data_IF_522389247133
#
_entry.id   IF_522389247133
#
_cell.length_a   1.000
_cell.length_b   1.000
_cell.length_c   1.000
_cell.angle_alpha   90.00
_cell.angle_beta   90.00
_cell.angle_gamma   90.00
#
_symmetry.space_group_name_H-M   'P 1'
#
loop_
_entity.id
_entity.type
_entity.pdbx_description
1 polymer ?
#
# COMPACT_ATOMS: atom_id res chain seq x y z
N UNK A 1 42.18 -8.82 17.93
CA UNK A 1 42.13 -9.78 16.94
C UNK A 1 40.84 -10.01 16.29
N UNK A 2 39.68 -10.70 17.79
CA UNK A 2 38.35 -10.90 17.76
C UNK A 2 37.29 -9.86 17.24
N UNK A 3 37.93 -8.89 17.96
CA UNK A 3 36.95 -7.78 17.57
C UNK A 3 37.14 -7.07 15.97
N UNK A 4 37.83 -7.45 15.00
CA UNK A 4 38.20 -6.86 14.01
C UNK A 4 37.10 -8.04 13.27
N UNK A 5 36.87 -9.05 13.44
CA UNK A 5 36.24 -10.38 12.88
C UNK A 5 34.73 -10.21 13.03
N UNK A 6 34.31 -9.76 14.14
CA UNK A 6 33.05 -9.37 14.04
C UNK A 6 32.24 -8.71 13.88
N UNK A 7 33.32 -7.51 13.58
CA UNK A 7 32.88 -6.32 12.72
C UNK A 7 33.00 -6.48 11.25
N UNK A 8 33.61 -7.26 10.84
CA UNK A 8 33.57 -8.01 9.21
C UNK A 8 32.51 -8.58 8.73
N UNK A 9 32.42 -9.57 9.64
CA UNK A 9 31.24 -10.19 9.87
C UNK A 9 29.86 -9.80 9.70
N UNK A 10 29.50 -8.52 10.16
CA UNK A 10 28.88 -7.72 10.57
C UNK A 10 28.76 -6.81 9.43
N UNK A 11 29.85 -6.06 8.70
CA UNK A 11 29.49 -5.44 7.74
C UNK A 11 29.03 -5.97 6.27
N UNK A 12 29.45 -7.65 6.22
CA UNK A 12 29.31 -8.47 5.30
C UNK A 12 27.77 -9.02 5.63
N UNK A 13 27.31 -9.44 6.57
CA UNK A 13 25.73 -9.18 6.80
C UNK A 13 25.40 -8.45 6.37
N UNK A 14 25.05 -7.03 6.72
CA UNK A 14 24.64 -5.47 6.55
C UNK A 14 24.62 -5.47 4.65
N UNK A 15 25.56 -5.53 4.36
CA UNK A 15 25.85 -5.93 2.84
C UNK A 15 24.96 -6.86 2.27
N UNK A 16 25.02 -8.29 2.76
CA UNK A 16 24.15 -8.91 2.41
C UNK A 16 22.52 -8.49 2.67
N UNK A 17 22.28 -7.80 3.22
CA UNK A 17 20.65 -7.57 3.72
C UNK A 17 20.56 -6.58 3.05
N UNK A 18 21.41 -5.13 2.75
CA UNK A 18 21.32 -4.37 1.80
C UNK A 18 21.29 -4.85 0.15
N UNK A 19 21.80 -5.96 -0.03
CA UNK A 19 21.91 -6.78 -1.48
C UNK A 19 20.03 -7.15 -1.78
N UNK A 20 19.75 -7.82 -0.90
CA UNK A 20 18.58 -8.40 -0.72
C UNK A 20 16.98 -7.42 -0.41
N UNK A 21 17.93 -6.20 0.00
CA UNK A 21 16.42 -5.27 0.97
C UNK A 21 15.63 -4.63 -0.94
N UNK A 22 14.70 -4.24 -0.41
CA UNK A 22 13.85 -3.76 -2.02
C UNK A 22 12.67 -4.20 -2.12
N UNK A 23 12.09 -5.13 -2.55
CA UNK A 23 11.14 -5.60 -2.65
C UNK A 23 10.32 -5.68 -1.22
N UNK A 24 9.81 -6.05 -0.77
CA UNK A 24 9.36 -5.97 0.10
C UNK A 24 9.60 -4.87 1.19
N UNK A 25 10.32 -3.81 1.03
CA UNK A 25 10.31 -2.77 1.79
C UNK A 25 9.80 -1.42 1.05
N UNK A 26 9.98 -1.90 -0.13
CA UNK A 26 9.41 -1.20 -1.57
C UNK A 26 7.67 -1.29 -1.58
N UNK A 27 7.30 -2.41 -1.64
CA UNK A 27 5.68 -3.09 -1.37
C UNK A 27 5.07 -1.99 0.02
N UNK A 28 5.51 -2.72 0.98
CA UNK A 28 5.17 -2.14 2.21
C UNK A 28 5.20 -0.54 2.08
N UNK A 29 5.96 0.12 1.43
CA UNK A 29 6.24 1.98 1.78
C UNK A 29 4.68 2.40 1.00
N UNK A 30 4.65 1.90 -0.17
CA UNK A 30 3.65 2.10 -1.18
C UNK A 30 2.01 2.41 -0.50
N UNK A 31 1.90 1.70 0.65
CA UNK A 31 0.87 1.55 1.35
C UNK A 31 0.81 2.75 1.90
N UNK A 32 1.68 3.75 2.30
CA UNK A 32 1.48 5.12 2.12
C UNK A 32 1.24 5.76 1.36
N UNK A 33 0.56 5.95 0.32
CA UNK A 33 0.27 6.01 -1.27
C UNK A 33 -0.63 7.44 -0.60
N UNK A 34 -1.54 8.24 -1.58
CA UNK A 34 -2.40 9.12 -1.33
C UNK A 34 -3.12 8.22 -1.13
N UNK A 35 -4.08 7.21 -1.21
CA UNK A 35 -5.07 7.01 -1.11
C UNK A 35 -4.53 6.58 0.46
N UNK A 36 -3.88 5.95 1.52
CA UNK A 36 -3.56 5.11 2.40
C UNK A 36 -3.52 6.84 3.23
N UNK A 37 -2.39 7.73 2.79
CA UNK A 37 -2.64 9.42 3.60
C UNK A 37 -3.97 10.06 3.92
N UNK A 38 -4.50 10.03 2.82
CA UNK A 38 -5.66 10.43 2.93
C UNK A 38 -7.05 9.78 3.86
N UNK A 39 -6.49 8.13 3.74
CA UNK A 39 -7.86 7.23 4.80
C UNK A 39 -7.54 7.26 6.23
N UNK A 40 -6.11 7.36 6.30
CA UNK A 40 -5.64 7.44 7.88
C UNK A 40 -5.62 8.92 8.19
N UNK A 41 -5.49 10.26 7.69
CA UNK A 41 -5.72 10.95 7.69
C UNK A 41 -7.30 11.49 7.97
N UNK A 42 -8.18 10.96 7.48
CA UNK A 42 -9.67 11.03 7.78
C UNK A 42 -10.05 9.96 8.39
N UNK A 43 -9.56 8.68 8.91
CA UNK A 43 -9.14 8.33 10.44
C UNK A 43 -8.93 9.20 11.50
N UNK A 44 -7.75 9.82 11.41
CA UNK A 44 -7.83 10.43 12.56
C UNK A 44 -8.70 11.58 12.88
N UNK A 45 -9.32 12.38 11.33
CA UNK A 45 -10.49 13.40 11.51
C UNK A 45 -11.15 13.11 12.17
N UNK A 46 -12.04 12.48 11.59
CA UNK A 46 -13.37 11.44 12.23
C UNK A 46 -13.40 11.01 13.39
N UNK A 47 -12.49 9.87 13.94
CA UNK A 47 -12.79 8.88 14.80
C UNK A 47 -11.21 9.78 16.04
N UNK A 48 -10.77 10.59 15.84
CA UNK A 48 -9.68 10.96 16.59
C UNK A 48 -8.84 9.65 17.01
N UNK A 49 -8.49 9.42 18.14
CA UNK A 49 -7.41 7.91 18.72
C UNK A 49 -8.27 6.64 18.31
N UNK A 50 -9.61 6.71 18.12
CA UNK A 50 -10.42 5.59 18.08
C UNK A 50 -10.08 4.38 17.53
N UNK A 51 -8.94 4.24 16.22
CA UNK A 51 -8.76 3.54 15.10
C UNK A 51 -7.49 3.02 15.57
N UNK A 52 -6.88 4.22 16.46
CA UNK A 52 -5.36 3.05 16.37
C UNK A 52 -5.67 1.79 16.72
N UNK A 53 -6.41 1.05 17.19
CA UNK A 53 -6.12 -0.09 18.41
C UNK A 53 -5.70 -1.33 16.92
N UNK A 54 -6.41 -0.99 15.78
CA UNK A 54 -6.86 -1.71 14.43
C UNK A 54 -5.21 -1.25 13.98
N UNK A 55 -4.40 -0.86 14.10
CA UNK A 55 -2.46 -0.78 13.76
C UNK A 55 -2.30 -2.09 14.19
N UNK A 56 -2.36 -2.72 15.62
CA UNK A 56 -1.30 -3.56 16.05
C UNK A 56 -1.88 -4.95 15.10
N UNK A 57 -3.03 -5.25 15.03
CA UNK A 57 -3.65 -6.92 14.60
C UNK A 57 -3.40 -7.14 13.38
N UNK A 58 -3.47 -5.66 12.40
CA UNK A 58 -3.71 -5.15 11.20
C UNK A 58 -1.84 -5.32 10.62
N UNK A 59 -0.98 -4.68 11.41
CA UNK A 59 0.77 -5.00 11.35
C UNK A 59 1.01 -6.68 11.15
N UNK A 60 0.30 -7.08 11.95
CA UNK A 60 0.20 -9.11 12.37
C UNK A 60 -0.05 -9.13 10.90
N UNK A 61 -1.35 -8.70 10.54
CA UNK A 61 -1.83 -9.91 9.14
C UNK A 61 -0.86 -9.41 8.21
N UNK A 62 -0.72 -7.79 8.07
CA UNK A 62 0.39 -7.61 6.83
C UNK A 62 1.59 -7.76 6.67
N UNK A 63 2.17 -8.30 7.42
CA UNK A 63 3.61 -8.97 7.65
C UNK A 63 3.36 -10.50 7.11
N UNK A 64 2.21 -11.00 7.80
CA UNK A 64 1.94 -12.40 7.45
C UNK A 64 1.38 -12.52 5.90
N UNK A 65 0.70 -11.79 5.44
CA UNK A 65 0.11 -12.08 3.94
C UNK A 65 1.40 -11.62 3.26
N UNK A 66 2.17 -10.32 3.56
CA UNK A 66 3.53 -10.19 2.72
C UNK A 66 4.70 -11.06 2.46
N UNK A 67 4.66 -11.81 3.81
CA UNK A 67 5.32 -12.77 3.81
C UNK A 67 5.41 -14.15 3.40
N UNK A 68 3.90 -14.65 3.10
CA UNK A 68 3.49 -15.35 1.90
C UNK A 68 3.55 -15.37 1.07
N UNK A 69 3.62 -13.76 0.18
CA UNK A 69 3.63 -13.54 -1.27
C UNK A 69 5.14 -13.75 -1.33
N UNK A 70 6.06 -13.31 -0.76
CA UNK A 70 7.82 -13.31 -0.86
C UNK A 70 8.11 -14.47 -0.63
N UNK A 71 7.16 -15.45 0.05
CA UNK A 71 7.61 -16.75 0.08
C UNK A 71 7.14 -17.47 -1.40
N UNK A 72 5.88 -17.50 -1.38
CA UNK A 72 5.88 -18.34 -2.60
C UNK A 72 6.29 -17.98 -3.74
N UNK A 73 6.84 -16.48 -4.54
CA UNK A 73 7.77 -15.79 -5.64
C UNK A 73 9.35 -16.21 -5.23
N UNK A 74 9.79 -16.77 -3.69
CA UNK A 74 10.71 -17.14 -3.73
C UNK A 74 11.24 -18.69 -3.98
N UNK A 75 10.02 -19.17 -3.73
CA UNK A 75 9.81 -20.69 -3.59
C UNK A 75 10.08 -21.06 -5.32
N UNK A 76 8.67 -20.74 -5.93
CA UNK A 76 7.97 -21.03 -7.00
C UNK A 76 8.65 -20.70 -8.16
N UNK A 77 9.37 -19.46 -7.93
CA UNK A 77 9.61 -18.79 -9.39
C UNK A 77 8.50 -18.03 -10.37
N UNK A 78 7.58 -18.03 -10.09
CA UNK A 78 6.14 -17.45 -10.28
C UNK A 78 5.42 -16.47 -9.55
N UNK A 79 5.00 -15.91 -10.56
CA UNK A 79 3.91 -14.74 -9.83
C UNK A 79 3.00 -15.04 -9.60
N UNK A 80 1.68 -14.40 -8.94
CA UNK A 80 0.63 -15.14 -8.25
C UNK A 80 -0.48 -15.43 -9.30
N UNK A 81 -0.51 -14.34 -10.43
CA UNK A 81 -1.46 -14.98 -11.55
C UNK A 81 -1.08 -15.98 -12.11
N UNK A 82 0.13 -16.21 -12.32
CA UNK A 82 0.58 -17.82 -13.15
C UNK A 82 0.24 -18.81 -12.15
N UNK A 83 0.17 -18.67 -10.97
CA UNK A 83 0.08 -19.72 -10.24
C UNK A 83 -1.75 -20.28 -10.01
N UNK A 84 -2.34 -18.87 -9.86
CA UNK A 84 -3.77 -19.12 -10.29
C UNK A 84 -4.51 -19.99 -11.05
N UNK A 85 -3.31 -19.25 -12.07
CA UNK A 85 -4.15 -19.88 -14.10
C UNK A 85 -3.40 -20.99 -13.85
N UNK A 86 -2.75 -21.43 -13.68
CA UNK A 86 -2.20 -23.24 -13.67
C UNK A 86 -3.08 -23.67 -12.69
N UNK A 87 -3.45 -23.64 -11.50
CA UNK A 87 -3.83 -24.23 -10.58
C UNK A 87 -5.48 -24.45 -10.59
N UNK A 88 -6.22 -23.14 -10.95
CA UNK A 88 -7.45 -23.07 -11.08
C UNK A 88 -8.30 -22.72 -12.37
N UNK A 89 -7.47 -22.32 -13.77
CA UNK A 89 -7.92 -22.49 -14.77
C UNK A 89 -7.63 -20.41 -15.42
N UNK A 90 -8.08 -20.63 -16.69
CA UNK A 90 -7.98 -19.27 -17.31
C UNK A 90 -9.19 -18.33 -16.56
N UNK A 91 -10.86 -18.88 -16.34
CA UNK A 91 -11.78 -18.34 -16.37
C UNK A 91 -11.53 -17.95 -15.08
N UNK A 92 -11.00 -18.38 -13.78
CA UNK A 92 -10.89 -17.76 -12.46
C UNK A 92 -10.03 -17.10 -12.55
N UNK A 93 -8.86 -17.07 -13.20
CA UNK A 93 -7.84 -15.63 -13.39
C UNK A 93 -8.20 -14.30 -13.97
N UNK A 94 -9.29 -15.06 -14.78
CA UNK A 94 -9.71 -13.65 -15.84
C UNK A 94 -10.57 -12.80 -14.78
N UNK A 95 -11.25 -13.54 -13.64
CA UNK A 95 -12.38 -13.03 -12.91
C UNK A 95 -12.01 -11.86 -11.06
N UNK A 96 -10.59 -12.77 -11.55
CA UNK A 96 -9.61 -12.21 -10.30
C UNK A 96 -9.03 -10.66 -10.87
N UNK A 97 -8.42 -11.10 -12.28
CA UNK A 97 -7.74 -10.05 -12.60
C UNK A 97 -8.76 -8.80 -13.24
N UNK A 98 -9.89 -9.15 -13.28
CA UNK A 98 -11.21 -7.81 -13.75
C UNK A 98 -11.32 -7.53 -12.73
N UNK A 99 -11.42 -7.90 -11.03
CA UNK A 99 -11.48 -7.59 -9.76
C UNK A 99 -10.10 -6.26 -9.86
N UNK A 100 -9.10 -6.83 -10.12
CA UNK A 100 -7.73 -6.28 -9.45
C UNK A 100 -7.74 -4.81 -10.27
N UNK A 101 -7.89 -4.76 -12.02
CA UNK A 101 -8.26 -3.96 -12.55
C UNK A 101 -8.75 -2.94 -12.23
N UNK A 102 -9.92 -3.01 -11.90
CA UNK A 102 -10.74 -2.41 -11.74
C UNK A 102 -10.11 -1.39 -10.23
N UNK A 103 -9.67 -2.15 -9.31
CA UNK A 103 -9.25 -1.26 -8.05
C UNK A 103 -8.54 -0.90 -8.04
N UNK A 104 -7.40 -1.40 -8.56
CA UNK A 104 -6.19 -0.40 -9.32
C UNK A 104 -6.01 1.03 -9.71
N UNK A 105 -6.90 0.74 -11.06
CA UNK A 105 -7.45 1.58 -11.87
C UNK A 105 -8.17 2.83 -10.45
N UNK A 106 -8.53 2.18 -9.80
CA UNK A 106 -8.83 3.54 -8.92
C UNK A 106 -8.30 4.16 -7.95
N UNK A 107 -7.30 3.01 -7.61
CA UNK A 107 -6.34 3.54 -6.83
C UNK A 107 -4.54 4.86 -7.54
N UNK A 108 -4.64 4.04 -9.17
CA UNK A 108 -3.74 4.57 -10.11
C UNK A 108 -4.36 6.58 -10.01
N UNK A 109 -6.34 6.40 -10.30
CA UNK A 109 -6.68 7.67 -10.43
C UNK A 109 -6.53 8.54 -8.52
N UNK A 110 -6.53 7.78 -7.63
CA UNK A 110 -6.09 8.76 -6.10
C UNK A 110 -4.85 8.64 -5.81
N UNK A 111 -3.61 8.40 -6.90
CA UNK A 111 -2.06 8.70 -6.71
C UNK A 111 -1.97 10.25 -7.44
N UNK A 112 -2.56 10.32 -8.93
CA UNK A 112 -2.70 11.56 -9.66
C UNK A 112 -3.86 12.43 -9.05
N UNK A 113 -4.41 12.22 -7.68
CA UNK A 113 -5.38 13.06 -7.03
C UNK A 113 -4.31 13.64 -6.39
N UNK A 114 -3.81 12.62 -5.63
CA UNK A 114 -2.54 13.49 -4.29
C UNK A 114 -1.39 14.01 -5.02
N UNK A 115 -0.90 14.28 -6.21
CA UNK A 115 0.28 14.50 -7.16
C UNK A 115 -1.10 16.12 -7.21
N UNK A 116 -2.18 15.69 -8.06
CA UNK A 116 -3.12 17.26 -8.52
C UNK A 116 -2.89 18.04 -7.16
N UNK A 117 -3.88 17.46 -5.78
CA UNK A 117 -3.52 18.01 -4.56
C UNK A 117 -2.39 18.78 -3.75
N UNK A 118 -1.29 17.84 -3.83
CA UNK A 118 -0.14 18.61 -3.20
C UNK A 118 0.37 19.70 -3.98
N UNK A 119 0.44 19.45 -5.03
CA UNK A 119 1.31 20.96 -6.06
C UNK A 119 -0.37 21.98 -6.06
N UNK A 120 -1.36 22.11 -6.25
CA UNK A 120 -2.78 22.88 -6.02
C UNK A 120 -1.49 23.89 -4.54
N UNK A 121 -1.46 23.14 -3.30
CA UNK A 121 -0.77 23.99 -2.08
C UNK A 121 0.27 24.70 -2.52
N UNK A 122 0.81 24.28 -3.53
CA UNK A 122 1.55 25.92 -3.94
C UNK A 122 1.13 26.44 -5.36
N UNK A 123 -0.65 26.44 -5.34
CA UNK A 123 -0.81 27.21 -6.88
C UNK A 123 -0.44 26.77 -8.32
N UNK A 124 -0.10 25.34 -8.23
CA UNK A 124 0.34 25.07 -9.65
C UNK A 124 -0.80 23.86 -10.18
N UNK A 125 -1.20 24.29 -11.05
CA UNK A 125 -2.89 24.09 -11.69
C UNK A 125 -2.73 22.50 -12.17
N UNK A 126 -3.54 21.28 -11.72
CA UNK A 126 -3.45 20.07 -12.15
C UNK A 126 -3.45 19.95 -13.65
N UNK A 127 -3.74 21.12 -14.06
CA UNK A 127 -4.05 20.73 -15.70
C UNK A 127 -2.22 20.95 -16.40
N UNK A 128 -1.32 20.78 -15.27
CA UNK A 128 -0.05 21.09 -15.65
C UNK A 128 1.07 19.86 -14.64
N UNK A 129 0.51 19.90 -13.34
CA UNK A 129 0.90 19.04 -12.64
C UNK A 129 0.80 17.34 -13.05
N UNK A 130 -0.33 16.81 -13.24
CA UNK A 130 -0.71 16.10 -13.41
C UNK A 130 -0.07 15.18 -15.01
N UNK A 131 0.02 15.54 -15.84
CA UNK A 131 0.64 15.34 -17.57
C UNK A 131 2.04 15.27 -17.15
N UNK A 132 2.78 16.44 -16.29
CA UNK A 132 4.32 16.42 -16.01
C UNK A 132 4.73 14.85 -15.14
N UNK A 133 3.63 15.29 -14.21
CA UNK A 133 4.10 13.54 -13.25
C UNK A 133 4.10 12.53 -14.01
N UNK A 134 2.72 12.42 -14.94
CA UNK A 134 2.47 11.09 -15.74
C UNK A 134 4.03 10.97 -16.76
N UNK A 135 4.24 12.02 -17.58
CA UNK A 135 5.83 11.80 -17.90
C UNK A 135 7.01 11.46 -17.36
N UNK A 136 6.99 11.80 -16.13
CA UNK A 136 8.04 11.49 -15.17
C UNK A 136 8.02 10.28 -14.81
N UNK A 137 6.54 9.56 -14.32
CA UNK A 137 6.43 8.00 -13.69
C UNK A 137 6.93 7.38 -15.52
N UNK A 138 6.21 7.68 -16.55
CA UNK A 138 6.46 6.51 -17.42
C UNK A 138 7.97 6.59 -18.06
N UNK A 139 8.28 7.64 -17.76
CA UNK A 139 10.21 8.06 -18.14
C UNK A 139 11.13 6.85 -17.06
N UNK A 140 10.68 6.91 -15.92
CA UNK A 140 11.31 6.64 -15.01
C UNK A 140 11.11 4.78 -15.13
N UNK A 141 10.18 4.26 -15.49
CA UNK A 141 10.19 2.99 -15.84
C UNK A 141 10.47 2.44 -16.82
N UNK A 142 9.59 2.97 -18.09
CA UNK A 142 10.08 3.07 -19.72
C UNK A 142 11.22 2.82 -19.89
N UNK A 143 12.29 3.46 -19.89
CA UNK A 143 13.54 3.86 -20.22
C UNK A 143 14.42 3.62 -18.74
N UNK A 144 13.72 3.26 -17.41
CA UNK A 144 14.62 3.14 -16.31
C UNK A 144 15.09 1.20 -16.67
N UNK A 145 16.06 1.02 -16.27
CA UNK A 145 16.17 -0.30 -15.63
C UNK A 145 15.67 -0.98 -14.01
N UNK A 146 15.56 -2.03 -14.07
CA UNK A 146 15.13 -2.65 -12.09
C UNK A 146 15.91 -2.08 -11.44
N UNK A 147 17.29 -2.31 -11.95
CA UNK A 147 18.05 -1.72 -10.59
C UNK A 147 17.97 -0.12 -10.57
N UNK A 148 17.64 0.29 -11.25
CA UNK A 148 17.54 2.39 -11.59
C UNK A 148 16.05 2.41 -10.62
N UNK A 149 15.23 1.40 -10.66
CA UNK A 149 13.60 1.96 -10.51
C UNK A 149 13.65 1.59 -8.82
N UNK A 150 14.07 0.45 -8.69
CA UNK A 150 14.50 0.02 -7.49
C UNK A 150 15.13 1.44 -6.61
N UNK A 151 16.27 1.64 -7.10
CA UNK A 151 17.26 2.84 -6.19
C UNK A 151 16.60 4.05 -6.00
N UNK A 152 15.57 4.60 -7.00
CA UNK A 152 14.59 5.24 -6.78
C UNK A 152 13.48 5.54 -6.25
N UNK A 153 13.13 4.08 -5.91
CA UNK A 153 11.92 3.97 -5.04
C UNK A 153 12.54 3.94 -3.58
N UNK A 154 13.45 3.30 -3.31
CA UNK A 154 14.03 3.54 -2.15
C UNK A 154 14.38 4.54 -1.16
N UNK A 155 14.90 5.75 -2.28
CA UNK A 155 15.37 6.93 -1.61
C UNK A 155 13.87 7.79 -2.01
N UNK A 156 12.76 7.26 -2.13
CA UNK A 156 11.76 8.04 -1.96
C UNK A 156 11.13 7.60 -0.83
N UNK A 157 11.30 6.40 -0.36
CA UNK A 157 10.77 5.78 0.73
C UNK A 157 11.58 6.44 2.14
N UNK A 158 12.70 7.13 2.23
CA UNK A 158 12.98 7.87 3.19
C UNK A 158 11.83 9.33 3.34
N UNK A 159 11.43 10.04 2.14
CA UNK A 159 10.47 11.01 2.80
C UNK A 159 9.50 10.74 3.67
N UNK A 160 8.97 9.64 4.15
CA UNK A 160 8.02 9.26 4.66
C UNK A 160 8.56 9.84 6.24
N UNK A 161 9.68 9.50 6.54
CA UNK A 161 10.18 10.41 7.88
C UNK A 161 9.67 11.83 7.96
N UNK A 162 9.28 12.70 6.78
CA UNK A 162 8.43 13.92 6.91
C UNK A 162 7.23 13.61 7.77
N UNK A 163 6.67 12.34 7.52
CA UNK A 163 5.07 12.22 8.27
C UNK A 163 5.17 12.32 9.42
N UNK A 164 6.09 11.83 9.91
CA UNK A 164 6.95 10.89 11.71
C UNK A 164 7.07 12.83 12.30
N UNK A 165 8.05 13.66 11.46
CA UNK A 165 8.48 14.39 11.90
C UNK A 165 7.46 15.53 12.26
N UNK A 166 6.63 15.31 11.25
CA UNK A 166 5.33 16.30 11.12
C UNK A 166 4.35 15.66 12.53
N UNK A 167 4.19 14.77 12.59
CA UNK A 167 2.99 13.92 13.89
C UNK A 167 3.57 14.36 14.91
N UNK A 168 5.05 14.60 15.64
CA UNK A 168 6.02 14.43 16.72
C UNK A 168 5.13 16.33 16.41
N UNK A 169 5.62 17.14 16.18
CA UNK A 169 5.13 18.78 15.50
C UNK A 169 3.98 19.30 15.85
N UNK A 170 2.66 18.10 15.83
CA UNK A 170 1.49 18.29 15.81
C UNK A 170 1.32 18.62 17.27
N UNK A 171 2.41 17.84 17.94
CA UNK A 171 2.24 17.95 19.68
C UNK A 171 1.10 17.22 20.32
N UNK A 172 0.91 15.72 19.82
CA UNK A 172 -0.32 15.01 20.06
C UNK A 172 -0.32 14.60 21.95
N UNK A 173 -1.71 14.29 22.12
CA UNK A 173 -1.61 13.15 23.32
C UNK A 173 -1.06 12.28 23.61
N UNK A 174 0.23 12.38 23.70
CA UNK A 174 1.28 10.90 23.41
C UNK A 174 0.57 9.86 24.40
N UNK A 175 0.30 10.01 25.76
CA UNK A 175 -0.47 9.25 26.76
C UNK A 175 -2.07 8.71 26.16
N UNK A 176 -3.18 9.60 25.28
CA UNK A 176 -4.03 9.22 25.20
C UNK A 176 -3.73 8.13 23.94
N UNK A 177 -2.94 8.57 22.98
CA UNK A 177 -2.79 7.70 21.34
C UNK A 177 -2.33 6.38 21.90
N UNK A 178 -1.04 6.18 22.54
CA UNK A 178 -0.94 4.63 22.96
C UNK A 178 -1.88 4.40 23.96
N UNK A 179 -2.41 4.82 25.23
CA UNK A 179 -3.41 4.10 25.06
C UNK A 179 -4.34 3.43 24.22
N UNK A 180 -5.01 4.04 23.17
CA UNK A 180 -5.93 3.80 22.45
C UNK A 180 -5.44 2.82 21.40
N UNK A 181 -4.47 2.83 21.27
CA UNK A 181 -3.31 2.07 20.54
C UNK A 181 -3.66 0.49 21.00
N UNK A 182 -4.10 -0.02 22.27
CA UNK A 182 -3.92 -1.35 22.67
C UNK A 182 -5.58 -1.34 23.59
N UNK A 183 -6.50 -0.10 23.28
CA UNK A 183 -7.44 -0.46 23.82
C UNK A 183 -8.55 -0.57 22.69
N UNK A 184 -9.20 -1.65 22.04
CA UNK A 184 -10.41 -1.62 21.73
C UNK A 184 -11.50 -0.59 21.63
N UNK A 185 -12.37 0.28 21.07
CA UNK A 185 -13.53 0.99 21.63
C UNK A 185 -14.42 0.31 22.39
N UNK A 186 -15.68 0.99 22.40
CA UNK A 186 -17.21 0.09 22.89
C UNK A 186 -17.20 -0.39 21.75
N UNK A 187 -18.12 -1.50 22.38
CA UNK A 187 -18.93 -2.40 21.32
C UNK A 187 -19.63 -1.83 20.37
N UNK A 188 -20.35 -0.77 20.43
CA UNK A 188 -21.66 0.56 20.17
C UNK A 188 -20.49 1.14 18.53
N UNK A 189 -19.71 1.05 18.69
CA UNK A 189 -18.41 1.83 17.30
C UNK A 189 -19.15 0.90 16.01
N UNK A 190 -18.88 -0.24 16.16
CA UNK A 190 -19.50 -1.35 15.48
C UNK A 190 -20.36 -1.31 14.85
N UNK A 191 -21.45 -0.48 15.42
CA UNK A 191 -22.90 -0.23 15.18
C UNK A 191 -23.15 1.07 13.85
N UNK A 192 -21.92 1.92 13.82
CA UNK A 192 -21.67 2.62 13.15
C UNK A 192 -21.07 2.11 11.75
N UNK A 193 -22.20 2.82 10.90
CA UNK A 193 -21.90 2.50 9.29
C UNK A 193 -20.64 2.85 9.06
N UNK A 194 -20.60 4.82 8.98
CA UNK A 194 -19.24 5.18 9.47
C UNK A 194 -17.92 4.97 9.43
N UNK A 195 -18.19 4.53 10.91
CA UNK A 195 -16.68 3.48 11.67
C UNK A 195 -16.46 2.36 11.01
N UNK A 196 -17.12 1.44 10.59
CA UNK A 196 -17.06 0.23 9.95
C UNK A 196 -16.45 0.09 8.59
N UNK A 197 -17.00 1.65 7.75
CA UNK A 197 -16.46 1.82 6.35
C UNK A 197 -15.58 2.42 6.66
N UNK A 198 -15.03 3.25 7.85
CA UNK A 198 -13.10 3.11 7.80
C UNK A 198 -12.42 2.36 8.43
N UNK A 199 -13.07 1.23 9.16
CA UNK A 199 -12.29 0.54 9.15
C UNK A 199 -12.00 -0.49 8.23
N UNK A 200 -12.70 -0.73 7.47
CA UNK A 200 -12.64 -1.43 6.18
C UNK A 200 -11.63 -0.78 4.93
N UNK A 201 -11.51 0.37 4.80
CA UNK A 201 -10.91 1.43 4.33
C UNK A 201 -9.04 1.26 4.74
N UNK A 202 -9.10 1.65 5.95
CA UNK A 202 -8.22 1.55 6.92
C UNK A 202 -7.61 0.05 6.25
N UNK A 203 -7.88 -1.09 7.09
CA UNK A 203 -7.55 -2.37 6.72
C UNK A 203 -7.09 -2.58 4.99
N UNK A 204 -7.88 -1.75 4.12
CA UNK A 204 -7.69 -2.22 2.62
C UNK A 204 -6.64 -1.60 2.37
N UNK A 205 -6.69 0.00 2.60
CA UNK A 205 -5.55 0.59 2.20
C UNK A 205 -3.83 -0.48 2.41
N UNK A 206 -3.93 -0.65 3.71
CA UNK A 206 -2.63 -1.52 4.51
C UNK A 206 -2.19 -2.33 4.02
N UNK A 207 -3.25 -3.63 3.72
CA UNK A 207 -3.45 -4.56 2.95
C UNK A 207 -3.97 -4.97 1.58
N UNK A 208 -3.88 -3.92 1.02
CA UNK A 208 -3.92 -3.83 -0.88
C UNK A 208 -4.33 -5.03 -1.58
N UNK A 209 -4.75 -5.61 -2.52
CA UNK A 209 -4.79 -6.73 -2.73
C UNK A 209 -4.07 -6.83 -4.20
N UNK A 210 -3.49 -5.28 -4.61
CA UNK A 210 -2.36 -5.20 -5.22
C UNK A 210 -0.89 -5.61 -4.86
N UNK A 211 -0.89 -5.71 -3.73
CA UNK A 211 0.48 -5.67 -3.05
C UNK A 211 1.09 -6.97 -3.63
N UNK A 212 0.30 -8.05 -2.54
CA UNK A 212 0.86 -9.33 -3.04
C UNK A 212 1.35 -9.75 -4.25
N UNK A 213 -0.07 -9.45 -5.59
CA UNK A 213 1.14 -9.82 -7.05
C UNK A 213 1.93 -8.96 -7.29
N UNK A 214 2.18 -7.59 -6.75
CA UNK A 214 3.19 -6.89 -7.23
C UNK A 214 4.44 -7.42 -6.34
N UNK A 215 4.44 -7.52 -5.09
CA UNK A 215 5.82 -8.02 -4.43
C UNK A 215 6.01 -9.45 -4.84
N UNK A 216 5.32 -10.51 -5.03
CA UNK A 216 5.79 -11.57 -5.73
C UNK A 216 6.56 -11.88 -7.08
N UNK A 217 5.61 -10.74 -7.52
CA UNK A 217 6.48 -11.27 -9.12
C UNK A 217 7.65 -9.76 -9.24
N UNK A 218 8.11 -9.31 -8.30
CA UNK A 218 9.07 -8.64 -7.84
C UNK A 218 10.07 -9.23 -7.11
N UNK A 219 10.09 -10.23 -6.48
CA UNK A 219 10.73 -11.31 -5.48
C UNK A 219 10.97 -12.05 -6.58
N UNK A 220 10.35 -12.58 -7.75
CA UNK A 220 10.43 -13.37 -9.15
C UNK A 220 11.71 -12.50 -9.68
N UNK A 221 11.45 -11.14 -10.23
CA UNK A 221 12.11 -10.91 -11.39
C UNK A 221 13.52 -10.03 -10.70
N UNK A 222 13.81 -10.04 -9.83
CA UNK A 222 15.16 -9.85 -8.32
C UNK A 222 15.48 -11.10 -8.63
N UNK A 223 14.97 -12.16 -8.91
CA UNK A 223 15.76 -13.53 -8.94
C UNK A 223 16.00 -14.46 -7.45
N UNK A 224 14.64 -13.95 -6.34
CA UNK A 224 15.28 -14.15 -5.26
C UNK A 224 14.93 -15.95 -4.95
N UNK A 225 15.61 -16.62 -4.47
CA UNK A 225 15.64 -17.91 -4.52
C UNK A 225 15.50 -18.68 -2.66
N UNK A 226 15.17 -19.36 -2.97
CA UNK A 226 14.81 -20.09 -1.46
C UNK A 226 15.86 -20.32 -0.55
N UNK A 227 16.93 -19.95 -1.43
CA UNK A 227 18.64 -19.78 -0.04
C UNK A 227 18.60 -18.42 0.20
N UNK A 228 18.18 -17.41 -0.16
CA UNK A 228 17.79 -15.85 0.05
C UNK A 228 16.71 -15.15 0.88
N UNK A 229 15.84 -16.49 0.72
CA UNK A 229 14.44 -15.91 1.06
C UNK A 229 14.89 -15.69 2.55
N UNK A 230 15.59 -16.36 3.81
CA UNK A 230 15.23 -15.32 5.31
C UNK A 230 15.84 -14.04 4.89
N UNK A 231 16.76 -13.55 4.40
CA UNK A 231 17.13 -12.16 4.07
C UNK A 231 15.71 -11.20 3.80
N UNK A 232 15.08 -11.86 2.33
CA UNK A 232 13.88 -11.24 1.97
C UNK A 232 13.07 -11.13 2.80
N UNK A 233 12.68 -12.08 3.62
CA UNK A 233 11.82 -12.16 4.77
C UNK A 233 12.20 -11.00 6.05
N UNK A 234 13.20 -10.87 6.15
CA UNK A 234 13.69 -9.58 7.20
C UNK A 234 13.12 -8.07 6.15
N UNK A 235 13.52 -8.37 4.86
CA UNK A 235 13.20 -6.92 4.09
C UNK A 235 11.25 -6.53 3.69
N UNK A 236 10.76 -7.66 4.66
CA UNK A 236 9.32 -7.60 4.51
C UNK A 236 9.07 -7.19 5.64
N UNK A 237 9.01 -7.66 6.53
CA UNK A 237 9.32 -7.52 8.02
C UNK A 237 9.13 -6.26 8.41
N UNK A 238 10.75 -5.29 8.21
CA UNK A 238 11.12 -4.52 8.16
C UNK A 238 10.24 -3.53 7.42
N UNK A 239 9.76 -3.33 6.27
CA UNK A 239 9.04 -2.34 5.53
C UNK A 239 7.44 -2.61 6.12
N UNK A 240 6.98 -3.66 6.72
CA UNK A 240 5.44 -3.57 7.03
C UNK A 240 5.61 -2.63 8.48
N UNK A 241 6.60 -3.27 9.21
CA UNK A 241 6.85 -2.38 10.59
C UNK A 241 6.68 -0.85 10.22
N UNK A 242 7.88 -0.86 9.23
CA UNK A 242 7.92 1.07 9.23
C UNK A 242 6.55 1.64 8.42
N UNK A 243 5.86 1.26 7.61
CA UNK A 243 4.59 1.61 6.78
C UNK A 243 3.92 1.88 8.18
N UNK A 244 3.58 1.00 9.06
CA UNK A 244 2.33 0.55 9.59
C UNK A 244 2.71 1.88 10.56
N UNK A 245 4.13 2.24 11.32
CA UNK A 245 4.48 3.40 12.11
C UNK A 245 4.21 4.64 11.36
N UNK A 246 4.61 4.73 10.39
CA UNK A 246 4.16 6.16 9.45
C UNK A 246 2.75 6.50 9.69
N UNK A 247 1.71 5.22 9.03
CA UNK A 247 0.10 5.63 9.29
C UNK A 247 -0.22 5.67 11.10
N UNK A 248 0.44 5.07 11.61
CA UNK A 248 0.34 5.41 13.07
C UNK A 248 0.36 7.17 13.23
N UNK A 249 1.64 7.63 12.58
CA UNK A 249 1.68 9.03 12.85
C UNK A 249 0.86 9.42 12.58
N UNK A 250 0.36 9.38 11.37
CA UNK A 250 -0.59 10.21 9.94
C UNK A 250 -2.03 10.40 10.95
N UNK A 251 -2.31 9.38 11.72
CA UNK A 251 -3.65 9.22 12.46
C UNK A 251 -3.19 10.24 13.70
N UNK A 252 -2.53 9.89 14.01
CA UNK A 252 -2.09 10.98 15.64
C UNK A 252 -2.14 12.18 15.45
N UNK A 253 -1.43 12.41 14.52
CA UNK A 253 -0.88 13.99 14.10
C UNK A 253 -2.77 14.57 13.39
N UNK A 254 -3.56 13.49 12.85
CA UNK A 254 -4.82 14.37 12.49
C UNK A 254 -6.09 14.14 13.16
N UNK A 255 -5.75 12.76 14.52
CA UNK A 255 -6.09 13.60 16.01
C UNK A 255 -6.14 14.54 16.45
N UNK A 256 -4.71 15.05 16.73
CA UNK A 256 -4.20 16.10 17.47
C UNK A 256 -4.53 17.28 17.18
N UNK A 257 -5.00 17.49 15.95
CA UNK A 257 -5.08 18.73 15.02
C UNK A 257 -6.86 19.26 14.31
N UNK A 258 -6.75 18.23 13.81
CA UNK A 258 -8.12 18.46 12.90
C UNK A 258 -9.55 18.06 14.07
N UNK A 259 -9.54 16.67 14.64
CA UNK A 259 -10.41 16.29 15.69
C UNK A 259 -10.61 17.40 16.47
N UNK A 260 -9.60 17.86 17.15
CA UNK A 260 -9.45 18.42 18.39
C UNK A 260 -9.84 19.56 18.45
N UNK A 261 -9.91 20.20 16.97
CA UNK A 261 -10.42 21.36 16.64
C UNK A 261 -11.86 21.40 16.12
N UNK A 262 -12.65 20.20 15.79
CA UNK A 262 -13.84 20.20 15.60
C UNK A 262 -13.20 19.99 14.16
N UNK A 263 -12.90 19.70 13.47
CA UNK A 263 -12.49 19.40 11.80
C UNK A 263 -12.95 17.83 11.39
N UNK A 264 -13.97 17.07 11.67
CA UNK A 264 -14.30 15.80 11.48
C UNK A 264 -14.14 15.91 9.84
N UNK A 265 -13.93 16.56 8.84
CA UNK A 265 -14.41 15.90 7.45
C UNK A 265 -13.15 16.61 6.48
N UNK A 266 -12.07 16.18 5.74
CA UNK A 266 -11.29 16.82 4.92
C UNK A 266 -11.53 16.24 3.60
N UNK A 267 -11.71 17.62 2.78
CA UNK A 267 -12.51 17.50 1.40
C UNK A 267 -11.61 17.48 0.14
N UNK A 268 -10.32 18.21 0.76
CA UNK A 268 -8.87 17.46 -0.39
C UNK A 268 -7.58 17.82 0.77
N UNK A 269 -5.92 17.24 0.16
CA UNK A 269 -5.36 17.28 0.71
C UNK A 269 -4.91 19.10 1.57
N UNK A 270 -5.49 20.04 1.02
CA UNK A 270 -5.74 21.38 1.44
C UNK A 270 -5.83 21.33 2.21
N UNK A 271 -7.17 20.84 2.82
CA UNK A 271 -7.81 20.83 4.60
C UNK A 271 -6.54 20.08 5.26
N UNK A 272 -6.33 18.84 5.24
CA UNK A 272 -5.20 18.09 5.79
C UNK A 272 -4.17 18.73 6.04
N UNK A 273 -3.55 19.36 4.85
CA UNK A 273 -2.23 20.22 5.26
C UNK A 273 -2.59 21.28 6.04
N UNK A 274 -3.42 22.08 5.60
CA UNK A 274 -3.57 23.49 6.80
C UNK A 274 -4.26 23.31 7.56
N UNK A 275 -4.59 22.07 8.45
CA UNK A 275 -4.90 21.94 9.53
C UNK A 275 -3.64 21.72 10.50
N UNK A 276 -2.46 21.26 10.26
CA UNK A 276 -1.09 21.07 10.42
C UNK A 276 -0.48 22.47 10.85
N UNK A 277 -0.90 23.41 9.83
CA UNK A 277 0.01 23.86 9.98
C UNK A 277 -0.17 25.38 11.27
N UNK A 278 -1.27 25.44 11.65
CA UNK A 278 -1.71 26.45 13.26
C UNK A 278 -0.70 25.68 14.08
N UNK A 279 -0.62 24.44 14.15
CA UNK A 279 0.37 23.83 15.44
C UNK A 279 1.38 23.48 15.46
N UNK A 280 2.09 22.96 14.04
CA UNK A 280 3.51 22.48 13.43
C UNK A 280 3.90 23.54 13.07
N UNK A 281 3.64 24.79 12.42
CA UNK A 281 4.05 25.83 11.88
C UNK A 281 4.32 25.71 10.29
N UNK A 282 5.08 26.41 9.16
CA UNK A 282 5.14 26.30 7.94
C UNK A 282 5.71 24.91 7.61
N UNK A 283 6.63 24.38 8.62
CA UNK A 283 7.31 23.43 8.26
C UNK A 283 6.78 22.02 7.90
N UNK A 284 6.39 22.00 8.76
CA UNK A 284 5.07 20.93 8.78
C UNK A 284 3.96 20.92 7.69
N UNK A 285 3.50 21.61 7.39
CA UNK A 285 2.46 22.07 6.29
C UNK A 285 3.74 21.63 5.22
N UNK A 286 4.87 21.89 4.75
CA UNK A 286 5.52 21.86 3.60
C UNK A 286 5.84 20.22 3.77
N UNK A 287 6.18 20.01 4.97
CA UNK A 287 7.03 18.45 5.21
C UNK A 287 5.67 17.60 4.16
N UNK A 288 4.25 17.67 5.39
CA UNK A 288 3.46 17.13 5.02
C UNK A 288 3.32 17.15 2.96
N UNK A 289 2.81 18.25 2.69
CA UNK A 289 3.04 18.57 1.52
C UNK A 289 3.58 17.88 0.07
N UNK A 290 5.22 17.87 0.71
CA UNK A 290 5.99 17.39 0.18
C UNK A 290 6.17 15.79 0.22
N UNK A 291 5.76 15.28 1.30
CA UNK A 291 5.54 13.68 1.33
C UNK A 291 4.71 13.17 0.69
N UNK A 292 3.06 14.13 0.73
CA UNK A 292 2.34 13.10 -0.24
C UNK A 292 2.36 13.32 -1.53
N UNK A 293 3.29 14.52 -2.24
CA UNK A 293 3.76 14.49 -3.79
C UNK A 293 4.05 13.17 -3.66
N UNK A 294 5.59 13.28 -2.92
CA UNK A 294 6.26 12.36 -3.03
C UNK A 294 5.77 10.50 -3.14
N UNK A 295 4.92 10.35 -1.95
CA UNK A 295 4.21 9.34 -1.69
C UNK A 295 3.31 9.04 -3.27
N UNK A 296 2.60 9.56 -3.94
CA UNK A 296 1.70 9.60 -4.68
C UNK A 296 2.32 9.39 -5.78
N UNK A 297 3.57 10.34 -6.32
CA UNK A 297 4.53 9.98 -7.62
C UNK A 297 4.60 8.45 -7.46
N UNK A 298 5.23 8.11 -5.99
CA UNK A 298 6.20 6.43 -5.53
C UNK A 298 5.02 5.81 -6.28
N UNK A 299 3.79 5.70 -5.43
CA UNK A 299 2.55 4.98 -5.80
C UNK A 299 2.47 4.91 -7.21
N UNK A 300 2.15 5.86 -8.00
CA UNK A 300 1.63 6.05 -9.39
C UNK A 300 2.70 5.59 -10.33
N UNK A 301 3.94 5.58 -10.39
CA UNK A 301 5.08 4.55 -10.84
C UNK A 301 4.92 3.25 -10.78
N UNK A 302 4.20 2.54 -9.21
CA UNK A 302 4.44 0.98 -8.74
C UNK A 302 2.79 0.42 -9.14
N UNK A 303 1.94 1.10 -9.23
CA UNK A 303 0.50 0.59 -9.13
C UNK A 303 0.21 0.39 -10.72
N UNK A 304 0.45 1.18 -11.89
CA UNK A 304 0.34 0.08 -12.99
C UNK A 304 1.43 -0.52 -13.31
N UNK A 305 2.37 -0.43 -12.93
CA UNK A 305 3.66 -1.87 -12.88
C UNK A 305 3.30 -3.12 -12.48
N UNK A 306 2.34 -2.95 -10.94
CA UNK A 306 1.22 -4.03 -10.31
C UNK A 306 0.48 -5.18 -11.46
N UNK A 307 -0.48 -4.05 -11.73
CA UNK A 307 -1.73 -4.13 -12.71
C UNK A 307 -0.87 -4.92 -13.71
N UNK A 308 -0.08 -4.26 -14.45
CA UNK A 308 0.95 -4.81 -15.95
C UNK A 308 1.22 -6.27 -15.14
N UNK A 309 1.67 -6.67 -14.75
CA UNK A 309 1.88 -7.85 -13.81
C UNK A 309 0.87 -9.11 -13.80
N UNK A 310 0.01 -8.58 -13.26
CA UNK A 310 -1.52 -8.95 -12.71
C UNK A 310 -1.95 -9.97 -13.96
N UNK A 311 -2.00 -8.80 -15.44
CA UNK A 311 -2.68 -9.27 -16.54
C UNK A 311 -1.63 -9.98 -17.72
N UNK A 312 -0.22 -9.57 -17.55
CA UNK A 312 0.62 -10.14 -18.26
C UNK A 312 0.41 -12.02 -17.78
N UNK A 313 0.91 -11.71 -16.34
CA UNK A 313 1.16 -13.12 -15.84
C UNK A 313 -0.27 -13.85 -16.16
N UNK A 314 -1.30 -13.53 -15.97
CA UNK A 314 -2.42 -14.04 -15.85
C UNK A 314 -3.07 -14.59 -17.55
N UNK A 315 -2.86 -13.71 -18.49
CA UNK A 315 -2.95 -14.34 -20.16
C UNK A 315 -1.35 -15.26 -20.39
N UNK A 316 -0.12 -14.85 -19.61
CA UNK A 316 0.97 -15.37 -20.89
C UNK A 316 2.06 -14.57 -21.35
N UNK A 317 1.17 -13.55 -20.96
CA UNK A 317 2.49 -12.59 -21.71
C UNK A 317 4.16 -12.28 -21.29
N UNK A 318 4.69 -12.00 -21.72
CA UNK A 318 6.00 -11.56 -21.18
C UNK A 318 5.73 -10.49 -20.19
N UNK A 319 6.53 -10.19 -19.30
CA UNK A 319 6.01 -9.35 -18.00
C UNK A 319 7.63 -8.92 -17.28
N UNK A 320 7.62 -8.17 -17.14
CA UNK A 320 8.98 -7.27 -16.15
C UNK A 320 9.39 -5.85 -16.63
N UNK A 321 10.17 -5.32 -15.61
CA UNK A 321 10.36 -3.77 -15.75
C UNK A 321 11.90 -3.91 -16.50
N UNK A 322 12.62 -5.09 -16.17
CA UNK A 322 14.06 -5.54 -16.50
C UNK A 322 13.70 -6.08 -18.44
N UNK A 323 12.61 -5.98 -19.13
CA UNK A 323 12.49 -6.39 -20.38
C UNK A 323 12.38 -4.79 -21.48
N UNK A 324 13.06 -5.08 -22.52
CA UNK A 324 12.95 -3.72 -23.32
C UNK A 324 11.73 -3.84 -23.55
N UNK A 325 10.82 -2.43 -24.05
CA UNK A 325 9.68 -1.85 -24.56
C UNK A 325 9.22 -3.22 -25.75
N UNK A 326 10.36 -3.07 -26.60
CA UNK A 326 9.75 -4.24 -27.75
C UNK A 326 9.68 -5.68 -27.10
N UNK A 327 10.23 -5.92 -26.42
CA UNK A 327 10.15 -7.66 -25.63
C UNK A 327 8.89 -8.03 -25.03
N UNK A 328 8.15 -6.53 -24.05
CA UNK A 328 7.26 -7.03 -23.28
C UNK A 328 6.23 -5.89 -23.71
N UNK A 329 5.84 -5.83 -24.75
CA UNK A 329 4.92 -4.60 -25.49
C UNK A 329 3.42 -4.62 -24.71
N UNK A 330 2.92 -5.79 -24.37
CA UNK A 330 1.78 -5.82 -23.72
C UNK A 330 1.60 -5.42 -22.32
N UNK A 331 2.72 -5.31 -21.61
CA UNK A 331 2.91 -4.86 -20.12
C UNK A 331 3.15 -3.33 -20.21
N UNK A 332 3.68 -3.06 -21.20
CA UNK A 332 4.49 -1.46 -21.28
C UNK A 332 3.28 -0.51 -21.98
N UNK A 333 2.37 -1.35 -22.60
CA UNK A 333 0.97 -0.71 -23.38
C UNK A 333 -0.20 -0.57 -22.04
N UNK A 334 0.10 -1.30 -21.29
CA UNK A 334 -1.24 -1.83 -20.17
C UNK A 334 -0.85 -0.64 -19.40
N UNK A 335 0.65 -0.45 -19.10
CA UNK A 335 0.97 0.38 -18.01
C UNK A 335 0.96 1.89 -18.54
N UNK A 336 0.85 2.42 -19.81
CA UNK A 336 1.04 3.49 -20.34
C UNK A 336 -0.74 4.43 -20.56
N UNK A 337 -1.35 2.98 -20.71
CA UNK A 337 -2.71 2.86 -20.49
C UNK A 337 -3.21 3.60 -19.41
N UNK A 338 -2.90 2.93 -18.54
CA UNK A 338 -3.30 2.98 -17.15
C UNK A 338 -3.00 4.30 -16.51
N UNK A 339 -1.42 4.79 -16.79
CA UNK A 339 -1.38 6.41 -16.57
C UNK A 339 -2.11 7.22 -17.13
N UNK A 340 -2.08 6.97 -18.22
CA UNK A 340 -3.11 7.99 -19.20
C UNK A 340 -4.18 8.32 -18.87
N UNK A 341 -5.00 6.90 -18.71
CA UNK A 341 -6.69 6.43 -18.01
C UNK A 341 -6.90 7.66 -16.55
N UNK A 342 -5.83 6.90 -15.66
CA UNK A 342 -5.99 7.47 -14.35
C UNK A 342 -5.84 8.80 -13.91
N UNK A 343 -4.49 9.25 -14.77
CA UNK A 343 -4.34 11.04 -14.97
C UNK A 343 -5.55 11.64 -16.07
N UNK A 344 -6.13 11.19 -17.09
CA UNK A 344 -6.95 11.83 -17.44
C UNK A 344 -8.53 11.95 -16.15
N UNK A 345 -8.71 10.89 -15.64
CA UNK A 345 -10.11 11.41 -14.63
C UNK A 345 -9.65 11.98 -14.01
N UNK A 346 -8.76 12.36 -13.70
CA UNK A 346 -8.33 13.62 -12.53
C UNK A 346 -8.25 15.49 -12.87
N UNK A 347 -8.39 15.39 -14.45
CA UNK A 347 -8.59 16.59 -15.47
C UNK A 347 -9.70 16.71 -15.67
N UNK A 348 -10.84 16.17 -15.26
CA UNK A 348 -12.31 16.09 -15.31
C UNK A 348 -12.45 17.16 -14.49
N UNK A 349 -13.47 18.27 -14.42
CA UNK A 349 -13.65 19.28 -13.49
C UNK A 349 -14.90 18.40 -12.49
N UNK A 350 -14.76 19.33 -11.46
CA UNK A 350 -15.37 18.85 -9.95
C UNK A 350 -15.77 17.39 -9.87
N UNK A 351 -14.10 16.60 -9.73
CA UNK A 351 -14.23 15.45 -9.30
C UNK A 351 -13.51 15.24 -7.69
N UNK A 352 -14.11 14.77 -6.71
CA UNK A 352 -13.98 14.79 -5.44
C UNK A 352 -12.51 14.24 -5.37
N UNK A 353 -11.88 14.58 -5.32
CA UNK A 353 -10.50 14.05 -4.81
C UNK A 353 -10.20 13.21 -3.66
N UNK A 354 -10.41 13.92 -2.31
CA UNK A 354 -10.22 12.82 -1.54
C UNK A 354 -11.41 11.46 -1.36
N UNK A 355 -12.69 11.82 -1.84
CA UNK A 355 -13.52 10.67 -1.56
C UNK A 355 -13.42 9.22 -2.57
N UNK A 356 -12.56 9.65 -3.72
CA UNK A 356 -12.56 8.79 -5.01
C UNK A 356 -11.30 8.01 -4.32
N UNK A 357 -10.18 8.70 -3.08
CA UNK A 357 -9.02 7.95 -2.75
C UNK A 357 -9.21 7.32 -1.32
N UNK A 358 -10.61 7.63 -0.83
CA UNK A 358 -10.61 6.96 0.11
C UNK A 358 -11.55 5.93 -0.80
N UNK A 359 -12.87 5.79 -1.45
CA UNK A 359 -13.34 4.99 -2.28
C UNK A 359 -12.78 3.70 -1.98
N UNK A 360 -11.64 4.16 -3.21
CA UNK A 360 -10.88 3.53 -3.60
C UNK A 360 -10.05 2.02 -2.72
N UNK A 361 -9.99 2.49 -1.69
CA UNK A 361 -9.28 1.61 -0.43
C UNK A 361 -9.93 0.73 0.07
N UNK A 362 -11.39 1.64 0.66
CA UNK A 362 -12.66 0.45 0.84
C UNK A 362 -13.03 -0.61 -0.24
N UNK A 363 -12.80 -0.03 -1.65
CA UNK A 363 -13.12 -1.44 -2.48
C UNK A 363 -12.08 -2.27 -1.92
N UNK A 364 -10.50 -1.70 -2.06
CA UNK A 364 -9.42 -2.90 -1.66
C UNK A 364 -9.94 -4.05 -0.93
N UNK A 365 -10.21 -2.95 0.73
CA UNK A 365 -10.93 -4.25 1.43
C UNK A 365 -11.87 -4.85 1.27
N UNK A 366 -12.52 -4.88 0.67
CA UNK A 366 -13.89 -5.92 0.14
C UNK A 366 -13.40 -6.94 -0.85
N UNK A 367 -12.35 -6.71 -1.60
CA UNK A 367 -11.52 -7.23 -2.78
C UNK A 367 -10.22 -8.65 -1.97
N UNK A 368 -9.69 -7.66 -1.39
CA UNK A 368 -8.89 -8.51 0.22
C UNK A 368 -9.45 -9.81 -0.01
N UNK A 369 -10.64 -10.10 0.57
CA UNK A 369 -10.59 -11.80 1.50
C UNK A 369 -10.54 -12.63 -0.19
N UNK A 370 -10.85 -12.30 -1.03
CA UNK A 370 -10.67 -13.33 -2.71
C UNK A 370 -9.29 -13.51 -2.90
N UNK A 371 -8.90 -12.34 -2.65
CA UNK A 371 -6.93 -12.65 -2.84
C UNK A 371 -6.56 -13.60 -2.05
N UNK A 372 -6.46 -13.26 -0.35
CA UNK A 372 -6.11 -14.20 0.17
C UNK A 372 -6.60 -15.73 0.62
N UNK A 373 -7.96 -15.87 -0.41
CA UNK A 373 -8.52 -17.32 0.11
C UNK A 373 -7.79 -18.05 -0.94
N UNK A 374 -7.45 -17.25 -2.31
CA UNK A 374 -6.35 -17.76 -3.36
C UNK A 374 -4.67 -18.19 -3.01
N UNK A 375 -4.66 -17.13 -2.28
CA UNK A 375 -3.03 -17.31 -1.42
C UNK A 375 -3.05 -18.23 -0.56
N UNK A 376 -3.73 -18.41 0.18
CA UNK A 376 -3.96 -19.49 1.33
C UNK A 376 -4.51 -20.74 0.63
N UNK A 377 -5.22 -21.28 -0.40
CA UNK A 377 -5.32 -22.72 -0.41
C UNK A 377 -3.67 -22.80 -1.91
N UNK A 378 -3.51 -21.76 -2.15
CA UNK A 378 -1.58 -22.18 -3.20
C UNK A 378 -0.36 -22.46 -1.83
N UNK A 379 -0.51 -21.56 -1.18
CA UNK A 379 0.66 -21.73 -0.12
C UNK A 379 0.35 -22.84 0.78
N UNK A 380 -0.71 -23.73 0.84
CA UNK A 380 -0.97 -24.33 1.34
C UNK A 380 -1.16 -26.02 0.90
N UNK A 381 -0.66 -25.89 -0.70
CA UNK A 381 -0.02 -27.32 -1.71
C UNK A 381 1.06 -27.56 -1.51
N UNK A 382 1.27 -28.24 -0.90
CA UNK A 382 2.75 -29.08 -1.22
C UNK A 382 3.17 -29.49 -1.82
N UNK A 383 2.51 -30.03 -3.08
CA UNK A 383 3.23 -29.86 -4.68
C UNK A 383 3.63 -29.11 -5.32
N UNK A 384 3.35 -27.54 -4.73
CA UNK A 384 3.86 -26.27 -5.01
C UNK A 384 5.11 -25.81 -4.28
N UNK A 385 4.66 -26.09 -2.59
CA UNK A 385 5.65 -25.54 -1.77
C UNK A 385 6.70 -26.53 -1.26
N UNK A 386 6.52 -27.75 -0.88
CA UNK A 386 7.27 -28.52 -0.42
C UNK A 386 7.56 -28.46 0.87
N UNK A 387 8.61 -28.59 1.79
CA UNK A 387 8.71 -28.08 2.77
C UNK A 387 8.18 -26.64 3.48
N UNK A 388 8.06 -25.33 2.32
CA UNK A 388 7.90 -23.93 2.87
C UNK A 388 6.60 -23.97 2.55
N UNK A 389 5.25 -25.04 2.91
CA UNK A 389 4.12 -24.53 3.25
C UNK A 389 4.01 -23.68 4.54
N UNK A 390 2.45 -23.34 4.41
CA UNK A 390 2.29 -22.71 5.74
C UNK A 390 2.62 -23.30 7.05
N UNK A 391 2.99 -22.88 8.33
CA UNK A 391 2.89 -22.86 9.65
C UNK A 391 1.57 -22.85 10.11
N UNK A 392 1.08 -23.39 11.14
CA UNK A 392 -0.82 -23.11 11.82
C UNK A 392 -1.02 -21.90 11.94
N UNK A 393 0.47 -21.12 12.60
CA UNK A 393 0.15 -19.85 13.49
C UNK A 393 -0.42 -18.92 11.77
N UNK A 394 0.01 -18.74 10.84
CA UNK A 394 0.27 -18.07 9.94
C UNK A 394 -0.78 -18.24 9.36
N UNK A 395 -1.45 -19.70 9.01
CA UNK A 395 -2.99 -20.12 8.45
C UNK A 395 -3.88 -19.35 9.29
N UNK A 396 -3.66 -19.81 10.93
CA UNK A 396 -4.48 -19.28 11.66
C UNK A 396 -5.21 -17.37 11.48
N UNK A 397 -3.86 -16.90 11.62
CA UNK A 397 -3.43 -15.30 11.03
C UNK A 397 -4.50 -15.04 9.84
N UNK A 398 -3.78 -15.85 9.19
CA UNK A 398 -4.52 -15.44 7.57
C UNK A 398 -5.99 -15.62 7.19
N UNK A 399 -6.21 -16.87 7.67
CA UNK A 399 -7.68 -17.14 7.85
C UNK A 399 -8.91 -16.14 8.47
N UNK A 400 -8.06 -15.75 10.05
CA UNK A 400 -8.47 -14.73 10.85
C UNK A 400 -8.74 -13.49 10.18
N UNK A 401 -7.99 -12.74 9.19
CA UNK A 401 -7.93 -11.64 8.52
C UNK A 401 -8.89 -11.75 7.55
N UNK A 402 -8.86 -12.57 6.63
CA UNK A 402 -10.07 -12.96 5.35
C UNK A 402 -11.40 -12.94 6.21
N UNK A 403 -11.99 -13.80 7.33
CA UNK A 403 -12.91 -13.78 7.62
C UNK A 403 -13.84 -12.65 8.32
N UNK A 404 -12.85 -11.88 9.06
CA UNK A 404 -12.88 -10.43 10.07
C UNK A 404 -13.09 -9.87 9.01
N UNK A 405 -12.55 -9.46 7.56
CA UNK A 405 -13.32 -8.74 6.47
C UNK A 405 -14.35 -9.42 5.85
N UNK A 406 -14.54 -10.49 5.64
CA UNK A 406 -15.86 -10.81 5.28
C UNK A 406 -17.29 -10.06 6.16
N UNK A 407 -16.43 -10.44 7.11
CA UNK A 407 -17.66 -10.22 8.16
C UNK A 407 -17.74 -8.62 8.46
N UNK A 408 -16.71 -7.88 8.61
CA UNK A 408 -16.82 -6.22 8.07
C UNK A 408 -17.69 -5.62 7.02
N UNK A 409 -17.29 -6.68 5.86
CA UNK A 409 -17.84 -5.97 4.72
C UNK A 409 -19.61 -6.48 4.87
N UNK A 410 -20.17 -7.62 4.82
CA UNK A 410 -21.47 -7.58 5.37
C UNK A 410 -22.09 -6.98 6.33
N UNK A 411 -20.99 -6.65 7.72
CA UNK A 411 -21.90 -5.48 8.42
C UNK A 411 -22.59 -4.43 8.02
N UNK A 412 -21.36 -3.76 6.85
CA UNK A 412 -21.36 -2.35 6.41
C UNK A 412 -22.77 -2.80 5.86
N UNK A 413 -22.67 -3.60 4.10
CA UNK A 413 -24.03 -3.60 3.69
C UNK A 413 -25.37 -3.92 4.44
N UNK A 414 -25.30 -4.21 5.81
CA UNK A 414 -26.48 -4.69 6.32
C UNK A 414 -26.85 -3.07 7.38
N UNK A 415 -25.78 -2.66 7.76
CA UNK A 415 -26.01 -1.59 8.17
C UNK A 415 -25.82 -0.03 7.46
N UNK A 416 -25.38 -0.22 6.50
CA UNK A 416 -25.87 1.02 5.25
C UNK A 416 -27.19 0.73 4.75
N UNK A 417 -28.04 -0.53 4.74
CA UNK A 417 -29.47 -0.11 4.36
C UNK A 417 -30.17 0.13 5.50
N UNK A 418 -29.84 0.41 6.90
CA UNK A 418 -30.95 1.03 6.99
C UNK A 418 -31.10 2.51 7.97
N UNK A 419 -29.97 3.57 6.57
CA UNK A 419 -30.01 4.88 6.74
C UNK A 419 -30.38 5.19 5.88
N UNK A 420 -31.50 5.14 4.69
CA UNK A 420 -31.98 5.65 3.76
C UNK A 420 -33.00 6.69 4.48
#
# INVERSE_FOLDING_TARGET
MIQSRRVKVWRIRLLMFLAVIGPGFITANVDNDAGGIYTYSAAGAQFGYMLLWVMIPMTVALVVVQEMSARMGAVTGKGLSDLIREEYGLRITFLMMLGLVITNFGNVVAEFAGVASSLELFHISRYISVPLAGVVVWLLVVKGTYKSVEKVFLAASFFYFAYIIAGVLAGPSWREAFVATFKPPHAGAFRDSSYIYMVIGVVGTTIAPWMQFYLQSSIVEKGITPREYRLSRWDVIVGCLFTDLVAWFIVVACAATLFAHGIYQIRDGADAAQALRPLAGEYAYILFAAGLFNASLFAASILPISTAYTVCEGLGFESGVGHKFQDAKVFYWLYTLLIIAGGGVILLPNIPLVKISILSQVVNGIVLPFVLIFMLLLINKSELMGPHVNGTWFNVIAWATTIIMIGLTIAWFATGRGGG
#
